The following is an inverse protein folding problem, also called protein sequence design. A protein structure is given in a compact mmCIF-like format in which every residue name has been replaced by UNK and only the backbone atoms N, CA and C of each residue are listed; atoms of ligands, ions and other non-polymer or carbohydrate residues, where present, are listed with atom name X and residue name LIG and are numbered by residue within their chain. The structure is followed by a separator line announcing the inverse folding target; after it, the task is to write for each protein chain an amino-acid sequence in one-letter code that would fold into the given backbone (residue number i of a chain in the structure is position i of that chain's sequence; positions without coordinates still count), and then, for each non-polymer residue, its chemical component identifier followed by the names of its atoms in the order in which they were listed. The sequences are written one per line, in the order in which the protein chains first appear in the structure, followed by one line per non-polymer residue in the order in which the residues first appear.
data_IF_377661038722
#
_entry.id   IF_377661038722
#
_cell.length_a   1.000
_cell.length_b   1.000
_cell.length_c   1.000
_cell.angle_alpha   90.00
_cell.angle_beta   90.00
_cell.angle_gamma   90.00
#
_symmetry.space_group_name_H-M   'P 1'
#
loop_
_entity.id
_entity.type
_entity.pdbx_description
1 polymer ?
#
# COMPACT_ATOMS: atom_id res chain seq x y z
N UNK A 1 32.83 -2.74 -10.83
CA UNK A 1 32.76 -1.77 -10.43
C UNK A 1 31.07 -1.94 -10.29
N UNK A 2 30.55 -1.99 -8.88
CA UNK A 2 28.50 -1.78 -8.92
C UNK A 2 28.48 -0.64 -8.42
N UNK A 3 27.67 -0.27 -9.35
CA UNK A 3 27.52 1.67 -9.40
C UNK A 3 26.68 1.75 -8.14
N UNK A 4 26.73 2.65 -7.30
CA UNK A 4 26.16 2.96 -6.04
C UNK A 4 25.33 4.33 -6.43
N UNK A 5 24.05 3.79 -6.95
CA UNK A 5 22.75 5.05 -7.03
C UNK A 5 22.12 5.56 -5.55
N UNK A 6 22.46 6.66 -5.66
CA UNK A 6 22.09 7.52 -4.71
C UNK A 6 20.72 7.49 -4.57
N UNK A 7 20.35 7.75 -3.58
CA UNK A 7 18.60 8.13 -3.18
C UNK A 7 18.82 9.16 -2.65
N UNK A 8 18.55 10.59 -3.31
CA UNK A 8 18.55 11.44 -2.65
C UNK A 8 17.08 11.66 -2.24
N UNK A 9 17.21 11.98 -1.07
CA UNK A 9 16.12 13.07 0.00
C UNK A 9 16.02 14.03 -0.43
N UNK A 10 15.13 14.76 -1.11
CA UNK A 10 14.40 15.93 -1.34
C UNK A 10 13.46 15.93 -0.28
N UNK A 11 14.24 16.52 0.72
CA UNK A 11 14.26 17.89 1.89
C UNK A 11 14.14 19.11 1.28
N UNK A 12 12.93 19.64 0.73
CA UNK A 12 13.03 21.39 0.41
C UNK A 12 12.25 21.80 1.42
N UNK A 13 13.22 22.54 2.61
CA UNK A 13 12.66 23.40 3.43
C UNK A 13 12.50 24.67 3.01
N UNK A 14 10.88 25.06 2.79
CA UNK A 14 10.64 25.94 2.81
C UNK A 14 10.13 26.99 4.16
N UNK A 15 11.30 27.59 4.31
CA UNK A 15 11.00 28.53 5.30
C UNK A 15 9.89 29.54 5.05
N UNK A 16 9.08 29.44 6.18
CA UNK A 16 7.92 30.38 6.18
C UNK A 16 8.04 30.35 7.84
N UNK A 17 8.05 31.55 8.50
CA UNK A 17 7.87 31.89 9.80
C UNK A 17 6.65 31.62 10.01
N UNK A 18 6.22 30.42 10.60
CA UNK A 18 4.84 30.35 11.79
C UNK A 18 5.49 30.09 12.99
N UNK A 19 4.92 30.87 13.63
CA UNK A 19 5.20 30.27 15.53
C UNK A 19 5.60 29.14 15.83
N UNK A 20 6.71 28.70 16.64
CA UNK A 20 7.13 27.47 16.78
C UNK A 20 5.65 26.72 17.88
N UNK A 21 4.88 26.08 17.00
CA UNK A 21 4.02 25.27 18.25
C UNK A 21 5.43 23.91 18.71
N UNK A 22 4.94 24.09 20.05
CA UNK A 22 5.93 22.89 20.97
C UNK A 22 5.85 21.46 19.90
N UNK A 23 6.64 21.17 19.57
CA UNK A 23 6.35 19.78 18.99
C UNK A 23 5.59 18.99 20.06
N UNK A 24 4.64 18.11 19.57
CA UNK A 24 3.81 16.96 20.44
C UNK A 24 4.93 16.40 20.98
N UNK A 25 4.67 15.99 22.60
CA UNK A 25 5.07 14.93 23.42
C UNK A 25 5.61 13.96 22.09
N UNK A 26 7.33 14.08 22.67
CA UNK A 26 7.63 12.29 22.31
C UNK A 26 7.06 10.99 22.62
N UNK A 27 6.40 9.91 21.85
CA UNK A 27 6.28 9.46 22.06
C UNK A 27 7.29 8.10 22.48
N UNK A 28 7.72 7.74 23.58
CA UNK A 28 9.18 6.90 23.34
C UNK A 28 9.01 5.48 23.05
N UNK A 29 7.78 5.03 23.11
CA UNK A 29 7.70 3.56 21.88
C UNK A 29 7.35 3.65 20.75
N UNK A 30 7.04 4.75 19.83
CA UNK A 30 6.93 5.36 18.94
C UNK A 30 8.41 5.65 18.01
N UNK A 31 9.50 6.75 18.93
CA UNK A 31 10.60 6.78 18.61
C UNK A 31 11.64 5.67 19.14
N UNK A 32 11.65 4.41 19.54
CA UNK A 32 11.94 3.31 19.15
C UNK A 32 11.63 2.50 18.34
N UNK A 33 10.66 2.72 17.56
CA UNK A 33 10.39 2.06 16.63
C UNK A 33 10.81 2.51 15.04
N UNK A 34 10.73 4.06 15.77
CA UNK A 34 11.18 4.52 14.30
C UNK A 34 12.59 4.64 14.53
N UNK A 35 13.60 4.36 15.57
CA UNK A 35 15.14 4.32 15.54
C UNK A 35 15.11 2.52 14.97
N UNK A 36 14.05 1.44 15.46
CA UNK A 36 14.54 0.19 14.66
C UNK A 36 13.95 0.05 13.12
N UNK A 37 12.90 1.11 12.44
CA UNK A 37 12.78 1.02 11.33
C UNK A 37 14.28 1.82 10.78
N UNK A 38 14.65 2.93 11.18
CA UNK A 38 15.97 3.86 10.35
C UNK A 38 17.02 2.94 10.21
N UNK A 39 17.07 2.20 11.42
CA UNK A 39 18.14 1.39 11.46
C UNK A 39 18.76 0.21 10.52
N UNK A 40 17.12 -0.43 9.80
CA UNK A 40 17.04 -0.94 9.20
C UNK A 40 17.35 -0.59 7.89
N UNK A 41 16.54 0.22 7.36
CA UNK A 41 16.67 1.17 6.45
C UNK A 41 18.05 2.05 6.09
N UNK A 42 19.13 2.08 6.57
CA UNK A 42 20.34 2.23 6.96
C UNK A 42 21.18 1.06 6.77
N UNK A 43 21.05 0.08 6.86
CA UNK A 43 21.36 -1.47 7.28
C UNK A 43 22.60 -1.29 5.58
N UNK A 44 23.26 -1.58 5.29
CA UNK A 44 24.44 -2.20 4.12
C UNK A 44 24.63 -3.49 3.48
N UNK A 45 23.95 -3.94 4.47
CA UNK A 45 23.50 -5.92 4.28
C UNK A 45 22.63 -5.55 2.74
N UNK A 46 22.86 -7.02 2.30
CA UNK A 46 21.74 -7.41 1.56
C UNK A 46 20.41 -7.48 2.03
N UNK A 47 19.09 -7.59 1.02
CA UNK A 47 18.00 -7.61 1.10
C UNK A 47 17.67 -8.49 2.42
N UNK A 48 18.36 -10.02 1.97
CA UNK A 48 17.82 -11.28 2.94
C UNK A 48 18.15 -11.01 4.00
N UNK A 49 20.04 -10.92 4.24
CA UNK A 49 20.75 -10.41 5.04
C UNK A 49 20.09 -9.65 6.31
N UNK A 50 19.48 -8.08 5.81
CA UNK A 50 18.89 -7.20 6.51
C UNK A 50 17.50 -7.68 7.43
N UNK A 51 17.02 -8.90 6.38
CA UNK A 51 16.04 -9.07 6.79
C UNK A 51 15.72 -10.54 8.26
N UNK A 52 17.12 -11.26 7.90
CA UNK A 52 17.55 -12.12 8.79
C UNK A 52 17.56 -11.62 9.96
N UNK A 53 18.73 -10.25 9.96
CA UNK A 53 18.95 -9.63 10.96
C UNK A 53 18.16 -8.53 12.11
N UNK A 54 17.28 -8.61 11.10
CA UNK A 54 16.37 -7.24 12.01
C UNK A 54 14.99 -8.37 12.32
N UNK A 55 14.46 -9.36 12.06
CA UNK A 55 13.42 -10.60 12.35
C UNK A 55 13.16 -10.10 13.78
N UNK A 56 14.59 -11.17 14.10
CA UNK A 56 14.18 -11.22 15.60
C UNK A 56 13.63 -9.40 16.60
N UNK A 57 14.59 -8.67 16.19
CA UNK A 57 14.54 -7.24 16.60
C UNK A 57 12.98 -6.39 16.84
N UNK A 58 12.42 -6.73 15.45
CA UNK A 58 11.09 -6.70 15.45
C UNK A 58 10.01 -7.15 15.88
N UNK A 59 10.42 -8.49 16.45
CA UNK A 59 9.55 -9.82 17.05
C UNK A 59 9.90 -9.32 18.87
N UNK A 60 11.10 -8.80 19.28
CA UNK A 60 11.43 -8.54 20.55
C UNK A 60 10.45 -7.63 20.57
N UNK A 61 10.10 -6.59 20.01
CA UNK A 61 9.95 -5.10 19.92
C UNK A 61 7.81 -5.55 20.12
N UNK A 62 7.72 -6.23 19.00
CA UNK A 62 6.42 -6.51 19.17
C UNK A 62 5.85 -7.13 20.35
N UNK A 63 6.74 -7.90 21.06
CA UNK A 63 6.35 -8.51 22.40
C UNK A 63 6.19 -7.63 23.97
N UNK A 64 7.17 -7.01 23.54
CA UNK A 64 7.68 -5.97 24.16
C UNK A 64 6.62 -4.89 24.37
N UNK A 65 5.79 -4.19 23.45
CA UNK A 65 4.85 -3.07 22.97
C UNK A 65 3.36 -3.43 22.74
N UNK A 66 3.23 -4.94 23.22
CA UNK A 66 2.11 -5.04 22.79
C UNK A 66 0.77 -4.11 23.29
N UNK A 67 -0.56 -4.34 22.44
CA UNK A 67 -0.89 -3.35 22.61
C UNK A 67 -1.01 -1.69 22.10
N UNK A 68 0.38 -1.74 21.68
CA UNK A 68 0.95 -0.04 20.95
C UNK A 68 -0.14 -0.25 19.32
N UNK A 69 -0.16 0.98 19.33
CA UNK A 69 -0.33 1.41 17.59
C UNK A 69 1.59 1.09 16.78
N UNK A 70 2.13 1.34 17.98
CA UNK A 70 4.13 1.01 17.07
C UNK A 70 4.49 -0.87 16.98
N UNK A 71 3.41 -1.80 17.69
CA UNK A 71 3.40 -2.52 17.74
C UNK A 71 2.53 -3.04 16.46
N UNK A 72 1.42 -2.03 16.12
CA UNK A 72 0.86 -2.51 14.94
C UNK A 72 1.93 -2.79 13.82
N UNK A 73 2.30 -1.33 13.48
CA UNK A 73 3.29 -0.98 12.45
C UNK A 73 4.45 -2.65 12.71
N UNK A 74 4.84 -2.70 13.51
CA UNK A 74 5.91 -3.58 14.19
C UNK A 74 5.55 -4.66 13.35
N UNK A 75 3.95 -5.56 13.71
CA UNK A 75 3.33 -6.46 13.16
C UNK A 75 3.39 -6.18 12.02
N UNK A 76 2.77 -5.28 11.11
CA UNK A 76 3.03 -5.29 9.76
C UNK A 76 4.43 -5.30 8.99
N UNK A 77 5.65 -4.58 9.62
CA UNK A 77 6.37 -4.68 8.88
C UNK A 77 7.17 -6.75 8.76
N UNK A 78 6.74 -7.19 10.21
CA UNK A 78 7.07 -8.68 9.83
C UNK A 78 6.14 -9.40 8.91
N UNK A 79 5.02 -9.23 8.73
CA UNK A 79 3.97 -9.52 7.62
C UNK A 79 4.78 -9.27 6.09
N UNK A 80 5.20 -8.05 5.93
CA UNK A 80 5.44 -7.60 4.89
C UNK A 80 6.65 -8.36 4.23
N UNK A 81 7.73 -8.54 5.66
CA UNK A 81 8.48 -9.55 4.65
C UNK A 81 9.02 -10.84 5.55
N UNK A 82 7.31 -11.27 5.28
CA UNK A 82 7.64 -13.13 4.90
C UNK A 82 7.94 -13.48 3.45
N UNK A 83 7.83 -12.43 2.77
CA UNK A 83 8.54 -12.54 1.66
C UNK A 83 9.68 -13.59 0.97
N UNK A 84 10.18 -13.15 1.82
CA UNK A 84 11.76 -13.90 1.91
C UNK A 84 11.84 -15.25 2.60
N UNK A 85 10.57 -15.35 3.02
CA UNK A 85 10.12 -16.75 3.06
C UNK A 85 9.78 -17.76 1.94
N UNK A 86 9.47 -17.03 1.11
CA UNK A 86 9.25 -17.65 -0.70
C UNK A 86 9.92 -19.39 -0.65
N UNK A 87 11.47 -19.06 -1.01
CA UNK A 87 12.12 -19.82 -0.91
C UNK A 87 11.64 -21.10 -0.28
N UNK A 88 11.67 -21.07 1.22
CA UNK A 88 11.48 -21.92 1.89
C UNK A 88 10.15 -22.61 2.11
N UNK A 89 9.26 -22.03 1.49
CA UNK A 89 7.74 -22.43 1.20
C UNK A 89 6.71 -22.17 3.14
N UNK A 90 7.68 -21.63 3.61
CA UNK A 90 6.80 -20.84 4.99
C UNK A 90 6.39 -19.15 5.12
N UNK A 91 6.05 -18.62 3.82
CA UNK A 91 5.90 -17.77 3.46
C UNK A 91 4.74 -17.27 4.30
N UNK A 92 3.44 -17.74 3.60
CA UNK A 92 1.96 -18.08 4.08
C UNK A 92 1.43 -18.25 5.41
N UNK A 93 2.37 -19.52 5.80
CA UNK A 93 2.08 -20.52 6.69
C UNK A 93 2.75 -19.35 8.28
N UNK A 94 3.54 -18.53 7.38
CA UNK A 94 3.76 -17.77 9.05
C UNK A 94 3.00 -16.50 9.13
N UNK A 95 3.22 -15.61 7.81
CA UNK A 95 2.27 -14.43 7.55
C UNK A 95 0.62 -14.03 8.34
N UNK A 96 0.17 -15.37 7.97
CA UNK A 96 -1.44 -15.84 8.50
C UNK A 96 -1.89 -15.61 9.82
N UNK A 97 -0.88 -16.33 10.81
CA UNK A 97 -1.09 -15.96 12.15
C UNK A 97 -1.07 -14.86 12.23
N UNK A 98 0.24 -13.89 11.92
CA UNK A 98 0.80 -12.79 12.49
C UNK A 98 -0.66 -11.36 12.07
N UNK A 99 -0.94 -11.77 10.80
CA UNK A 99 -2.01 -10.83 9.97
C UNK A 99 -3.49 -10.93 11.11
N UNK A 100 -3.71 -12.43 11.40
CA UNK A 100 -5.34 -12.99 12.09
C UNK A 100 -4.77 -12.60 13.95
N UNK A 101 -4.19 -12.23 14.43
CA UNK A 101 -3.61 -12.06 15.47
C UNK A 101 -3.77 -10.21 15.82
N UNK A 102 -3.20 -9.96 14.73
CA UNK A 102 -2.88 -8.31 14.35
C UNK A 102 -4.85 -7.49 14.41
N UNK A 103 -5.37 -8.21 13.63
CA UNK A 103 -6.34 -8.33 13.29
C UNK A 103 -7.81 -8.04 14.86
N UNK A 104 -7.37 -9.66 15.49
CA UNK A 104 -7.86 -9.74 16.38
C UNK A 104 -8.08 -8.64 18.11
N UNK A 105 -6.44 -8.28 17.82
CA UNK A 105 -6.20 -7.48 19.17
C UNK A 105 -6.25 -6.11 18.81
N UNK A 106 -5.90 -5.34 17.27
CA UNK A 106 -6.18 -4.51 17.01
C UNK A 106 -7.16 -3.81 15.89
N UNK A 107 -8.37 -4.38 16.14
CA UNK A 107 -9.55 -4.33 15.18
C UNK A 107 -9.97 -2.82 14.80
N UNK A 108 -9.82 -1.32 15.69
CA UNK A 108 -9.95 -0.01 15.55
C UNK A 108 -8.53 0.27 15.37
N UNK A 109 -7.29 -0.50 14.71
CA UNK A 109 -6.59 0.57 14.14
C UNK A 109 -6.86 0.74 12.99
N UNK A 110 -6.18 2.05 12.25
CA UNK A 110 -6.20 2.43 10.87
C UNK A 110 -5.27 1.15 10.27
N UNK A 111 -4.26 1.29 10.96
CA UNK A 111 -3.22 0.43 10.24
C UNK A 111 -3.45 -1.20 9.59
N UNK A 112 -3.99 -1.56 10.28
CA UNK A 112 -4.67 -2.89 9.25
C UNK A 112 -4.92 -3.06 8.27
N UNK A 113 -5.68 -1.73 7.50
CA UNK A 113 -5.95 -1.61 6.01
C UNK A 113 -4.40 -1.80 5.41
N UNK A 114 -2.83 -1.61 6.05
CA UNK A 114 -2.10 -2.06 4.97
C UNK A 114 -1.94 -3.82 5.02
N UNK A 115 -2.84 -4.52 5.60
CA UNK A 115 -2.81 -5.77 5.13
C UNK A 115 -3.51 -6.49 3.61
N UNK A 116 -4.20 -5.19 3.18
CA UNK A 116 -5.02 -5.15 1.90
C UNK A 116 -3.91 -5.04 0.82
N UNK A 117 -2.62 -3.94 1.14
CA UNK A 117 -1.89 -3.46 0.09
C UNK A 117 -0.44 -5.25 -0.03
N UNK A 118 -0.67 -5.71 1.40
CA UNK A 118 0.24 -7.00 1.62
C UNK A 118 -0.13 -8.30 1.17
N UNK A 119 -1.08 -8.02 0.35
CA UNK A 119 -1.73 -9.10 -0.09
C UNK A 119 -1.33 -10.43 -0.58
N UNK A 120 0.19 -9.93 -1.15
CA UNK A 120 1.01 -11.02 -2.30
C UNK A 120 1.62 -12.14 -1.18
N UNK A 121 1.42 -11.70 0.13
CA UNK A 121 2.29 -12.71 1.12
C UNK A 121 0.73 -13.71 1.82
N UNK A 122 -0.22 -13.84 1.21
CA UNK A 122 -1.24 -14.75 1.14
C UNK A 122 -1.74 -15.55 0.64
N UNK A 123 -2.69 -16.50 0.59
CA UNK A 123 -3.30 -17.48 -0.50
C UNK A 123 -4.39 -16.33 -0.95
N UNK A 124 -4.98 -16.87 -1.90
CA UNK A 124 -6.35 -16.20 -2.64
C UNK A 124 -7.15 -16.65 -1.08
N UNK A 125 -7.36 -17.61 -0.47
CA UNK A 125 -8.68 -17.88 0.34
C UNK A 125 -8.61 -17.23 1.62
N UNK A 126 -7.03 -17.26 2.09
CA UNK A 126 -6.65 -16.31 3.31
C UNK A 126 -6.96 -14.66 2.81
N UNK A 127 -6.77 -13.90 1.66
CA UNK A 127 -7.11 -13.00 1.02
C UNK A 127 -8.82 -12.57 1.34
N UNK A 128 -9.44 -13.72 1.16
CA UNK A 128 -10.91 -13.57 0.61
C UNK A 128 -11.06 -13.43 2.31
N UNK A 129 -11.24 -14.40 3.02
CA UNK A 129 -11.65 -14.37 4.34
C UNK A 129 -10.92 -12.84 5.48
N UNK A 130 -9.70 -12.46 4.76
CA UNK A 130 -9.08 -11.52 5.71
C UNK A 130 -9.77 -10.54 5.44
N UNK A 131 -10.07 -10.13 4.10
CA UNK A 131 -11.04 -8.95 4.03
C UNK A 131 -12.22 -8.93 4.15
N UNK A 132 -12.53 -9.69 4.17
CA UNK A 132 -14.08 -9.90 4.81
C UNK A 132 -14.45 -9.59 6.35
N UNK A 133 -13.24 -10.26 6.89
CA UNK A 133 -13.05 -10.08 8.11
C UNK A 133 -12.80 -8.34 8.83
N UNK A 134 -11.95 -7.41 7.61
CA UNK A 134 -11.72 -6.51 8.02
C UNK A 134 -12.81 -5.58 7.55
N UNK A 135 -13.76 -5.91 6.86
CA UNK A 135 -15.05 -4.90 6.62
C UNK A 135 -15.93 -5.43 7.82
N UNK A 136 -15.70 -6.32 8.59
CA UNK A 136 -16.80 -6.46 10.05
C UNK A 136 -16.25 -6.03 11.40
N UNK A 137 -14.30 -5.84 11.20
CA UNK A 137 -14.44 -4.94 12.46
C UNK A 137 -14.11 -3.71 13.06
N UNK A 138 -13.41 -3.18 11.29
CA UNK A 138 -12.95 -2.20 11.42
C UNK A 138 -13.70 -1.07 10.73
N UNK A 139 -13.81 0.33 12.23
CA UNK A 139 -14.82 1.02 12.12
C UNK A 139 -14.33 1.88 10.68
N UNK A 140 -12.99 2.41 10.45
CA UNK A 140 -12.71 3.24 9.39
C UNK A 140 -13.01 3.18 8.06
N UNK A 141 -13.60 3.77 7.69
CA UNK A 141 -13.47 4.45 6.19
C UNK A 141 -12.51 3.95 5.24
N UNK A 142 -11.08 4.14 5.84
CA UNK A 142 -10.15 4.07 4.69
C UNK A 142 -9.94 2.34 4.26
N UNK A 143 -9.72 1.71 6.01
CA UNK A 143 -9.73 0.24 5.96
C UNK A 143 -10.60 -0.17 5.20
N UNK A 144 -12.08 -0.08 5.38
CA UNK A 144 -13.20 -0.37 4.36
C UNK A 144 -13.34 -0.27 3.29
N UNK A 145 -12.80 0.57 2.77
CA UNK A 145 -12.37 0.83 1.30
C UNK A 145 -11.29 -0.13 0.49
N UNK A 146 -10.50 -0.11 1.36
CA UNK A 146 -9.52 -0.95 1.09
C UNK A 146 -9.26 -2.52 1.14
N UNK A 147 -10.05 -2.79 1.53
CA UNK A 147 -11.04 -4.12 2.15
C UNK A 147 -12.27 -4.58 0.62
N UNK A 148 -12.84 -4.15 0.34
CA UNK A 148 -13.38 -3.90 -0.69
C UNK A 148 -12.60 -3.97 -2.31
N UNK A 149 -12.00 -3.21 -2.51
CA UNK A 149 -10.78 -3.20 -3.58
C UNK A 149 -10.16 -4.31 -3.72
N UNK A 150 -9.58 -4.78 -2.36
CA UNK A 150 -8.71 -6.04 -2.30
C UNK A 150 -10.15 -7.08 -2.87
N UNK A 151 -11.51 -7.40 -2.50
CA UNK A 151 -12.43 -8.19 -2.75
C UNK A 151 -12.91 -7.65 -3.89
N UNK A 152 -12.98 -7.12 -5.10
CA UNK A 152 -13.10 -6.43 -6.20
C UNK A 152 -12.18 -6.72 -7.10
N UNK A 153 -10.71 -7.04 -6.55
CA UNK A 153 -9.15 -7.92 -7.83
C UNK A 153 -9.68 -9.06 -7.85
N UNK A 154 -10.03 -9.88 -7.07
CA UNK A 154 -10.51 -11.57 -7.01
C UNK A 154 -11.88 -12.08 -8.00
N UNK A 155 -12.40 -11.06 -8.27
CA UNK A 155 -13.70 -11.44 -9.41
C UNK A 155 -13.59 -10.29 -10.82
N UNK A 156 -13.98 -10.40 -11.83
CA UNK A 156 -14.77 -9.58 -13.27
C UNK A 156 -14.98 -8.62 -12.86
N UNK A 157 -14.48 -7.24 -13.32
CA UNK A 157 -15.52 -6.00 -12.74
C UNK A 157 -17.01 -5.88 -13.49
N UNK A 158 -17.11 -6.80 -13.90
CA UNK A 158 -19.04 -7.16 -14.58
C UNK A 158 -18.92 -8.61 -14.71
N UNK A 159 -20.05 -9.15 -14.40
CA UNK A 159 -20.76 -10.39 -14.96
C UNK A 159 -20.62 -10.47 -16.07
N UNK A 160 -21.06 -11.47 -16.84
CA UNK A 160 -21.12 -11.77 -18.15
C UNK A 160 -22.41 -11.40 -18.46
N UNK A 161 -23.22 -10.83 -17.75
CA UNK A 161 -24.27 -10.39 -18.34
C UNK A 161 -24.34 -8.61 -18.10
N UNK A 162 -23.49 -8.43 -17.53
CA UNK A 162 -22.66 -6.82 -17.29
C UNK A 162 -23.37 -6.26 -16.22
N UNK A 163 -23.74 -7.27 -15.11
CA UNK A 163 -24.06 -6.99 -13.64
C UNK A 163 -22.54 -6.30 -13.12
N UNK A 164 -22.88 -4.84 -12.44
CA UNK A 164 -21.25 -4.33 -11.41
C UNK A 164 -20.92 -5.02 -10.63
N UNK A 165 -19.15 -5.89 -10.45
CA UNK A 165 -19.38 -6.43 -9.26
C UNK A 165 -19.50 -5.61 -8.21
N UNK A 166 -20.25 -6.04 -6.99
CA UNK A 166 -20.83 -5.38 -6.30
C UNK A 166 -19.94 -4.93 -4.66
N UNK A 167 -18.48 -5.14 -4.94
CA UNK A 167 -17.55 -3.92 -3.95
C UNK A 167 -17.09 -3.23 -5.03
N UNK A 168 -17.12 -2.97 -6.36
CA UNK A 168 -17.08 -1.77 -7.11
C UNK A 168 -18.19 -0.96 -6.93
N UNK A 169 -19.03 -1.48 -7.12
CA UNK A 169 -20.31 -0.62 -6.97
C UNK A 169 -20.49 -0.06 -5.31
N UNK A 170 -19.71 -0.83 -4.31
CA UNK A 170 -19.74 -0.10 -3.29
C UNK A 170 -18.53 0.85 -3.04
N UNK A 171 -17.85 0.85 -3.59
CA UNK A 171 -16.55 1.86 -3.88
C UNK A 171 -17.08 3.40 -4.24
N UNK A 172 -17.86 3.06 -5.12
CA UNK A 172 -18.26 4.50 -6.09
C UNK A 172 -19.56 4.68 -4.69
N UNK A 173 -20.35 3.99 -4.45
CA UNK A 173 -21.65 4.78 -3.84
C UNK A 173 -21.17 5.07 -2.01
N UNK A 174 -20.47 4.49 -1.35
CA UNK A 174 -19.87 4.81 -0.05
C UNK A 174 -18.36 5.15 0.28
N UNK A 175 -17.58 4.88 -0.77
CA UNK A 175 -16.11 5.59 -0.52
C UNK A 175 -15.66 6.32 -1.61
N UNK A 176 -16.39 6.42 -2.44
CA UNK A 176 -15.79 7.55 -4.03
C UNK A 176 -14.16 8.31 -3.49
N UNK A 177 -14.60 9.00 -2.41
CA UNK A 177 -14.03 10.57 -1.88
C UNK A 177 -12.67 9.95 -1.19
N UNK A 178 -12.54 8.72 -0.44
CA UNK A 178 -11.49 8.18 0.06
C UNK A 178 -10.46 7.81 -0.39
N UNK A 179 -9.55 8.53 0.06
CA UNK A 179 -8.22 8.83 -0.80
C UNK A 179 -7.53 7.25 -0.56
N UNK A 180 -7.23 7.28 -2.15
CA UNK A 180 -5.80 5.84 -2.02
C UNK A 180 -4.75 6.82 -2.73
N UNK A 181 -3.25 6.59 -2.14
CA UNK A 181 -2.12 7.18 -2.47
C UNK A 181 -2.40 8.30 -3.22
N UNK A 182 -2.04 8.42 -4.70
CA UNK A 182 -2.67 9.89 -5.34
C UNK A 182 -4.04 9.81 -6.08
N UNK A 183 -4.61 9.20 -5.84
CA UNK A 183 -6.17 9.05 -6.46
C UNK A 183 -6.84 8.68 -5.09
N UNK A 184 -8.87 8.27 -5.45
CA UNK A 184 -9.25 7.93 -4.94
C UNK A 184 -10.30 6.44 -5.52
N UNK A 185 -10.42 5.68 -4.30
CA UNK A 185 -11.12 4.87 -4.14
C UNK A 185 -12.44 4.89 -5.35
N UNK A 186 -13.42 5.94 -5.59
CA UNK A 186 -13.87 6.06 -6.50
C UNK A 186 -13.74 6.40 -8.46
N UNK A 187 -12.39 7.05 -8.22
CA UNK A 187 -11.81 7.09 -9.60
C UNK A 187 -10.79 5.63 -9.94
N UNK A 188 -10.85 4.69 -8.76
CA UNK A 188 -10.46 3.54 -9.25
C UNK A 188 -11.76 2.76 -9.61
N UNK A 189 -12.18 2.95 -8.46
CA UNK A 189 -14.07 1.78 -9.21
C UNK A 189 -14.39 2.51 -10.29
N UNK A 190 -14.47 3.54 -10.76
CA UNK A 190 -15.05 4.14 -12.15
C UNK A 190 -14.61 3.48 -13.17
N UNK A 191 -12.90 3.98 -13.18
CA UNK A 191 -11.91 3.39 -13.96
C UNK A 191 -12.13 1.59 -14.80
N UNK A 192 -12.40 0.62 -13.68
CA UNK A 192 -12.67 -0.60 -13.71
C UNK A 192 -13.79 -0.46 -14.21
N UNK A 193 -15.16 -0.25 -13.64
CA UNK A 193 -16.08 -0.43 -14.37
C UNK A 193 -16.55 -0.14 -15.81
N UNK A 194 -15.95 1.25 -15.95
CA UNK A 194 -15.95 1.96 -17.66
C UNK A 194 -14.62 2.18 -18.11
N UNK A 195 -14.19 0.80 -18.44
CA UNK A 195 -12.58 1.06 -18.64
C UNK A 195 -12.84 1.21 -20.68
N UNK A 196 -12.10 2.16 -20.93
CA UNK A 196 -12.19 2.46 -22.36
C UNK A 196 -12.19 0.96 -23.51
N UNK A 197 -12.92 1.33 -24.86
CA UNK A 197 -13.59 -0.31 -25.29
C UNK A 197 -12.30 -0.61 -25.97
N UNK A 198 -12.04 -2.14 -26.40
CA UNK A 198 -10.63 -2.18 -27.10
C UNK A 198 -10.66 -1.59 -28.11
N UNK A 199 -12.02 -1.65 -29.01
CA UNK A 199 -11.71 -0.26 -30.24
C UNK A 199 -10.87 0.82 -30.34
N UNK A 200 -11.29 0.99 -29.37
CA UNK A 200 -10.76 2.84 -28.72
C UNK A 200 -9.10 2.69 -28.35
N UNK A 201 -8.54 1.52 -28.46
CA UNK A 201 -7.46 1.14 -27.71
C UNK A 201 -6.32 0.27 -28.89
N UNK A 202 -6.99 0.67 -29.89
CA UNK A 202 -6.26 -0.53 -31.04
C UNK A 202 -4.96 0.75 -31.78
N UNK A 203 -4.07 0.19 -32.54
CA UNK A 203 -3.09 1.04 -33.18
C UNK A 203 -3.40 1.91 -34.31
N UNK A 204 -2.97 2.99 -34.21
CA UNK A 204 -4.04 4.14 -35.05
C UNK A 204 -4.50 5.04 -33.94
N UNK A 205 -5.36 4.50 -33.45
CA UNK A 205 -6.38 5.40 -32.74
C UNK A 205 -5.79 6.47 -31.38
N UNK A 206 -6.47 7.27 -31.19
CA UNK A 206 -5.09 8.59 -30.25
C UNK A 206 -5.17 7.60 -28.77
N UNK A 207 -4.18 7.73 -28.39
CA UNK A 207 -4.09 7.53 -26.77
C UNK A 207 -5.03 7.90 -25.80
N UNK A 208 -5.26 7.65 -25.11
CA UNK A 208 -6.57 8.04 -23.80
C UNK A 208 -5.59 9.15 -23.08
N UNK A 209 -5.88 10.21 -22.68
CA UNK A 209 -5.22 10.99 -21.85
C UNK A 209 -5.05 10.11 -20.78
N UNK A 210 -3.35 10.79 -20.30
CA UNK A 210 -3.13 10.43 -18.83
C UNK A 210 -2.35 12.08 -18.27
N UNK A 211 -3.08 12.10 -17.20
CA UNK A 211 -3.08 13.28 -16.32
C UNK A 211 -2.34 12.84 -14.90
N UNK A 212 -1.08 13.66 -14.37
CA UNK A 212 -1.02 13.43 -13.44
C UNK A 212 0.13 14.43 -12.79
N UNK A 213 0.89 14.13 -11.87
CA UNK A 213 1.87 14.85 -11.34
C UNK A 213 3.09 13.62 -11.60
N UNK A 214 4.25 14.75 -12.08
CA UNK A 214 5.61 14.13 -12.15
C UNK A 214 6.77 13.88 -11.02
N UNK A 215 7.34 13.21 -10.85
CA UNK A 215 8.53 13.59 -9.80
C UNK A 215 9.22 14.63 -9.19
N UNK A 216 8.73 15.85 -9.70
CA UNK A 216 9.20 16.87 -9.59
C UNK A 216 7.92 17.89 -8.63
N UNK A 217 6.95 16.75 -8.54
CA UNK A 217 5.37 17.97 -7.82
C UNK A 217 4.70 18.83 -9.35
N UNK A 218 5.00 18.23 -10.69
CA UNK A 218 4.81 19.48 -11.98
C UNK A 218 3.35 18.52 -12.28
N UNK A 219 2.42 19.48 -12.37
CA UNK A 219 1.30 18.82 -14.12
C UNK A 219 1.93 18.36 -15.09
N UNK A 220 1.59 16.92 -15.35
CA UNK A 220 1.82 16.49 -16.57
C UNK A 220 0.61 15.74 -17.50
N UNK A 221 0.84 16.58 -18.51
CA UNK A 221 -0.24 15.65 -19.34
C UNK A 221 0.19 14.76 -20.60
N UNK A 222 -0.09 13.17 -20.77
CA UNK A 222 0.49 12.84 -22.07
C UNK A 222 0.29 13.79 -23.60
N UNK A 223 -1.10 14.67 -23.98
CA UNK A 223 -1.21 15.59 -24.70
C UNK A 223 -0.23 16.71 -24.99
N UNK A 224 0.61 16.60 -23.50
CA UNK A 224 1.58 17.80 -23.91
C UNK A 224 3.23 17.44 -24.53
N UNK A 225 2.90 16.22 -24.81
CA UNK A 225 3.69 15.68 -25.71
C UNK A 225 3.58 15.29 -27.50
N UNK A 226 2.23 16.00 -27.75
CA UNK A 226 1.96 15.89 -29.14
C UNK A 226 2.75 16.95 -30.12
N UNK A 227 3.14 15.85 -31.46
CA UNK A 227 4.49 15.98 -32.33
C UNK A 227 5.59 15.31 -32.16
N UNK A 228 6.05 14.53 -31.15
CA UNK A 228 7.10 13.92 -30.87
C UNK A 228 6.31 12.44 -30.87
N UNK A 229 7.70 11.56 -31.21
CA UNK A 229 7.45 9.98 -30.80
C UNK A 229 8.13 10.08 -29.35
N UNK A 230 6.96 9.37 -28.72
CA UNK A 230 7.17 9.00 -27.28
C UNK A 230 6.80 7.77 -27.31
N UNK A 231 7.27 7.28 -26.02
CA UNK A 231 7.71 5.69 -25.53
C UNK A 231 6.74 5.92 -23.91
N UNK A 232 5.85 5.33 -23.50
CA UNK A 232 5.21 5.27 -22.67
C UNK A 232 5.84 4.12 -21.85
N UNK A 233 6.51 4.00 -20.69
CA UNK A 233 6.80 2.94 -19.46
C UNK A 233 6.25 3.09 -17.91
N UNK A 234 5.73 2.10 -17.98
CA UNK A 234 4.97 1.98 -16.25
C UNK A 234 6.02 1.00 -15.73
N UNK A 235 7.08 1.96 -14.96
CA UNK A 235 7.84 1.64 -13.62
C UNK A 235 7.69 1.67 -12.18
N UNK A 236 8.52 1.05 -11.76
CA UNK A 236 8.49 1.41 -10.43
C UNK A 236 9.88 1.12 -9.70
N UNK A 237 9.96 1.51 -8.08
CA UNK A 237 11.50 1.09 -7.22
C UNK A 237 11.23 -0.11 -6.44
N UNK A 238 10.12 -0.35 -6.51
CA UNK A 238 9.42 -1.89 -5.85
C UNK A 238 10.58 -2.91 -5.20
#
# INVERSE_FOLDING_TARGET
MPMRMLMAMILTALLTTAAAAQAPPSDPVADELAALLAAEAASELGRVETYQAFRPRFEAFVKAHRGTESEVRATLWLVQNTWWLRPDGTMESTSMPLAEDLIRRHPTSPQIGLLTEYRYVFTKDQQESMFERLLKVSPHPEVKAAAHFGLAQMSPPRSADGTPNPHLATLLAEFADVRWRQTTFGRIADARLNPHAAADLAVGKTAPEIEGVDQDGKPMKLSDYRGKVVLVDFWGDW
#
